data_IF_144420560115
#
_entry.id   IF_144420560115
#
_cell.length_a   1.000
_cell.length_b   1.000
_cell.length_c   1.000
_cell.angle_alpha   90.00
_cell.angle_beta   90.00
_cell.angle_gamma   90.00
#
_symmetry.space_group_name_H-M   'P 1'
#
loop_
_entity.id
_entity.type
_entity.pdbx_description
1 polymer ?
#
# COMPACT_ATOMS: atom_id res chain seq x y z
N UNK A 1 7.68 -14.00 -14.34
CA UNK A 1 6.05 -13.05 -14.64
C UNK A 1 6.63 -11.88 -13.51
N UNK A 2 6.41 -10.41 -14.25
CA UNK A 2 6.70 -9.67 -12.78
C UNK A 2 5.93 -9.18 -12.13
N UNK A 3 5.78 -9.43 -10.14
CA UNK A 3 6.04 -9.62 -9.28
C UNK A 3 4.46 -8.68 -9.16
N UNK A 4 5.00 -7.35 -9.57
CA UNK A 4 3.71 -6.10 -9.69
C UNK A 4 2.37 -6.96 -10.37
N UNK A 5 2.94 -7.40 -11.49
CA UNK A 5 1.54 -7.93 -12.57
C UNK A 5 0.78 -9.22 -11.62
N UNK A 6 1.42 -9.57 -10.68
CA UNK A 6 -0.10 -10.64 -10.14
C UNK A 6 -0.99 -10.08 -9.45
N UNK A 7 -1.22 -8.89 -9.25
CA UNK A 7 -2.31 -8.40 -8.26
C UNK A 7 -3.34 -7.45 -8.93
N UNK A 8 -3.45 -7.86 -10.37
CA UNK A 8 -4.58 -7.12 -11.64
C UNK A 8 -5.15 -9.07 -11.49
N UNK A 9 -4.53 -10.30 -11.53
CA UNK A 9 -5.23 -11.26 -11.63
C UNK A 9 -6.41 -11.94 -10.35
N UNK A 10 -6.01 -11.01 -9.13
CA UNK A 10 -6.63 -11.55 -8.27
C UNK A 10 -7.67 -9.96 -7.50
N UNK A 11 -7.72 -8.65 -8.21
CA UNK A 11 -8.28 -7.61 -8.23
C UNK A 11 -9.34 -7.52 -7.50
N UNK A 12 -10.59 -8.83 -7.94
CA UNK A 12 -11.98 -9.11 -7.25
C UNK A 12 -11.94 -9.43 -6.16
N UNK A 13 -10.84 -10.25 -5.39
CA UNK A 13 -10.27 -10.73 -4.03
C UNK A 13 -9.80 -9.24 -3.23
N UNK A 14 -8.72 -8.71 -4.24
CA UNK A 14 -7.76 -7.62 -3.49
C UNK A 14 -8.77 -6.59 -2.95
N UNK A 15 -9.81 -5.92 -3.67
CA UNK A 15 -10.73 -4.71 -3.00
C UNK A 15 -11.70 -4.81 -1.89
N UNK A 16 -11.61 -6.35 -1.25
CA UNK A 16 -12.77 -6.61 -0.20
C UNK A 16 -11.40 -7.13 0.90
N UNK A 17 -10.10 -8.20 0.84
CA UNK A 17 -9.42 -8.42 1.23
C UNK A 17 -8.26 -7.65 1.89
N UNK A 18 -8.43 -6.32 1.34
CA UNK A 18 -7.44 -5.37 1.90
C UNK A 18 -7.68 -4.37 2.69
N UNK A 19 -7.20 -3.80 3.78
CA UNK A 19 -7.33 -2.77 4.70
C UNK A 19 -7.57 -1.71 4.03
N UNK A 20 -8.15 -0.62 4.56
CA UNK A 20 -8.17 1.09 4.47
C UNK A 20 -7.01 1.49 5.26
N UNK A 21 -6.92 2.79 5.39
CA UNK A 21 -5.96 3.57 5.95
C UNK A 21 -6.71 3.99 7.31
N UNK A 22 -5.77 4.42 8.40
CA UNK A 22 -6.19 5.44 9.40
C UNK A 22 -6.72 6.82 9.39
N UNK A 23 -7.54 7.20 9.27
CA UNK A 23 -8.11 8.96 9.31
C UNK A 23 -7.06 9.86 9.94
N UNK A 24 -6.85 9.30 10.61
CA UNK A 24 -5.53 10.29 11.87
C UNK A 24 -4.35 10.19 10.24
N UNK A 25 -4.11 9.26 9.62
CA UNK A 25 -3.03 9.21 8.81
C UNK A 25 -3.23 10.26 7.69
N UNK A 26 -4.58 9.86 7.03
CA UNK A 26 -4.96 11.00 5.92
C UNK A 26 -5.39 12.59 6.76
N UNK A 27 -5.65 12.57 7.16
CA UNK A 27 -5.58 14.52 8.07
C UNK A 27 -4.04 14.52 7.99
N UNK A 28 -3.33 14.20 9.05
CA UNK A 28 -1.72 14.31 8.55
C UNK A 28 -0.84 14.48 7.80
N UNK A 29 -1.43 13.85 6.52
CA UNK A 29 -0.44 14.08 5.09
C UNK A 29 -1.85 15.49 4.33
N UNK A 30 -2.81 15.49 4.41
CA UNK A 30 -3.62 16.91 3.83
C UNK A 30 -2.78 18.07 4.69
N UNK A 31 -3.05 17.88 6.26
CA UNK A 31 -2.06 19.20 6.51
C UNK A 31 -1.00 19.53 6.68
N UNK A 32 0.24 18.26 6.49
CA UNK A 32 1.43 18.22 6.25
C UNK A 32 1.66 19.16 4.89
N UNK A 33 0.77 18.39 3.79
CA UNK A 33 0.64 19.41 2.66
C UNK A 33 0.31 20.50 2.64
N UNK A 34 -0.56 20.52 2.85
CA UNK A 34 -1.36 21.77 3.23
C UNK A 34 -2.52 21.84 1.75
N UNK A 35 -2.98 21.15 1.51
CA UNK A 35 -3.72 20.92 0.45
C UNK A 35 -5.33 20.99 0.50
N UNK A 36 -5.55 21.96 -0.63
CA UNK A 36 -7.29 22.26 -0.45
C UNK A 36 -7.79 22.00 -1.32
N UNK A 37 -9.39 22.61 -1.45
CA UNK A 37 -9.96 21.89 -2.22
C UNK A 37 -9.47 22.81 -3.81
N UNK A 38 -9.89 22.03 -4.52
CA UNK A 38 -9.39 22.50 -5.92
C UNK A 38 -7.81 22.18 -6.10
N UNK A 39 -7.23 21.87 -5.16
CA UNK A 39 -5.81 21.72 -5.60
C UNK A 39 -5.52 20.21 -6.38
N UNK A 40 -4.62 20.04 -6.82
CA UNK A 40 -3.82 18.64 -7.46
C UNK A 40 -3.62 18.07 -6.94
N UNK A 41 -3.65 16.97 -6.70
CA UNK A 41 -3.21 15.35 -6.05
C UNK A 41 -3.24 14.31 -6.80
N UNK A 42 -1.62 13.64 -6.68
CA UNK A 42 -1.66 12.74 -7.47
C UNK A 42 -1.47 11.27 -6.61
N UNK A 43 -2.35 10.04 -6.77
CA UNK A 43 -2.09 8.92 -6.27
C UNK A 43 -1.61 8.22 -6.92
N UNK A 44 -0.01 7.56 -6.58
CA UNK A 44 0.85 6.36 -7.26
C UNK A 44 0.69 5.45 -6.77
N UNK A 45 -0.17 4.10 -7.79
CA UNK A 45 -0.26 2.91 -6.93
C UNK A 45 -1.46 2.64 -6.76
N UNK A 46 -2.55 3.38 -7.38
CA UNK A 46 -3.85 3.51 -5.89
C UNK A 46 -4.78 1.66 -5.95
N UNK A 47 -4.23 0.45 -6.73
CA UNK A 47 -4.81 -0.48 -6.89
C UNK A 47 -5.90 -0.21 -7.02
N UNK A 48 -6.60 -0.87 -6.26
CA UNK A 48 -8.25 -1.23 -5.73
C UNK A 48 -8.71 0.11 -5.21
N UNK A 49 -8.13 1.18 -4.77
CA UNK A 49 -8.87 2.60 -4.29
C UNK A 49 -9.22 2.20 -2.97
N UNK A 50 -8.30 1.58 -2.20
CA UNK A 50 -7.99 1.69 -0.23
C UNK A 50 -7.92 2.90 -0.07
N UNK A 51 -7.11 3.52 -0.39
CA UNK A 51 -6.39 5.14 0.02
C UNK A 51 -7.63 6.18 -0.91
N UNK A 52 -7.62 5.67 -2.31
CA UNK A 52 -7.76 6.80 -3.62
C UNK A 52 -9.45 7.06 -2.38
N UNK A 53 -10.41 6.62 -1.81
CA UNK A 53 -11.59 6.21 -1.61
C UNK A 53 -11.71 7.43 0.46
N UNK A 54 -10.26 6.95 0.71
CA UNK A 54 -9.67 7.68 2.27
C UNK A 54 -9.78 9.29 1.42
N UNK A 55 -8.70 9.82 0.29
CA UNK A 55 -8.42 11.11 0.14
C UNK A 55 -9.81 11.34 -1.05
N UNK A 56 -10.37 11.06 -1.96
CA UNK A 56 -12.13 11.22 -2.48
C UNK A 56 -12.79 11.98 -1.66
N UNK A 57 -14.03 12.71 -2.46
CA UNK A 57 -14.97 13.91 -1.81
C UNK A 57 -14.62 14.93 -1.09
N UNK A 58 -13.23 15.21 -0.95
CA UNK A 58 -12.45 15.97 -0.50
C UNK A 58 -12.07 17.44 -0.61
N UNK A 59 -12.78 17.62 -2.43
CA UNK A 59 -13.00 18.39 -3.55
C UNK A 59 -11.61 18.65 -3.79
N UNK A 60 -10.49 17.90 -3.71
CA UNK A 60 -9.25 17.89 -4.20
C UNK A 60 -9.53 17.21 -5.54
N UNK A 61 -8.52 17.70 -6.91
CA UNK A 61 -8.02 17.04 -8.30
C UNK A 61 -7.52 15.83 -8.15
N UNK A 62 -7.79 14.74 -7.72
CA UNK A 62 -7.28 13.62 -7.37
C UNK A 62 -6.88 12.80 -8.80
N UNK A 63 -5.87 12.78 -9.12
CA UNK A 63 -5.48 11.74 -9.97
C UNK A 63 -4.81 10.64 -9.78
N UNK A 64 -6.16 9.86 -9.68
CA UNK A 64 -4.85 7.81 -9.26
C UNK A 64 -4.71 7.34 -10.36
N UNK A 65 -3.42 6.86 -9.95
CA UNK A 65 -2.50 6.27 -11.14
C UNK A 65 -2.27 4.62 -10.79
N UNK A 66 -2.49 3.49 -11.77
CA UNK A 66 -2.05 2.14 -12.06
C UNK A 66 -2.15 1.85 -13.07
N UNK A 67 -1.26 0.63 -13.23
CA UNK A 67 -0.79 -0.21 -14.40
C UNK A 67 -1.63 -1.42 -14.75
N UNK A 68 -2.73 -1.29 -13.37
CA UNK A 68 -3.56 -2.60 -13.57
C UNK A 68 -5.18 -2.22 -13.90
N UNK A 69 -5.38 -2.71 -15.19
CA UNK A 69 -6.69 -2.05 -15.61
C UNK A 69 -7.88 -2.75 -14.57
N UNK A 70 -7.59 -3.84 -14.21
CA UNK A 70 -8.73 -4.64 -13.34
C UNK A 70 -9.09 -4.19 -11.92
N UNK A 71 -7.79 -3.73 -11.65
CA UNK A 71 -7.46 -2.88 -10.03
C UNK A 71 -8.33 -1.69 -10.59
N UNK A 72 -7.87 -0.85 -11.21
CA UNK A 72 -8.83 0.23 -11.67
C UNK A 72 -10.18 0.68 -11.79
N UNK A 73 -10.60 -0.94 -12.27
CA UNK A 73 -11.96 -1.29 -12.24
C UNK A 73 -13.11 -1.25 -10.93
N UNK A 74 -11.72 -1.61 -10.24
CA UNK A 74 -12.49 -1.74 -8.77
C UNK A 74 -12.48 -0.56 -8.07
N UNK A 75 -11.12 0.20 -8.29
CA UNK A 75 -11.06 1.29 -7.61
C UNK A 75 -12.14 2.49 -8.19
N UNK A 76 -12.89 2.28 -9.34
CA UNK A 76 -14.00 3.30 -9.84
C UNK A 76 -15.19 2.92 -8.87
N UNK A 77 -15.22 1.37 -9.04
CA UNK A 77 -16.02 1.20 -7.97
C UNK A 77 -16.72 1.44 -6.70
N UNK A 78 -15.39 1.38 -5.95
CA UNK A 78 -15.17 1.44 -4.80
C UNK A 78 -15.53 2.83 -3.91
N UNK A 79 -15.02 4.15 -4.91
CA UNK A 79 -14.75 5.31 -5.27
C UNK A 79 -16.39 5.85 -5.47
N UNK A 80 -16.81 5.30 -6.51
CA UNK A 80 -18.25 5.96 -6.85
C UNK A 80 -18.23 6.87 -7.26
N UNK A 81 -19.45 7.69 -7.96
CA UNK A 81 -19.09 8.89 -8.79
C UNK A 81 -18.59 10.31 -7.72
N UNK A 82 -17.51 10.17 -8.06
CA UNK A 82 -16.70 11.42 -7.67
C UNK A 82 -15.97 11.83 -8.69
N UNK A 83 -16.62 13.49 -9.40
CA UNK A 83 -16.13 14.08 -10.38
C UNK A 83 -14.90 14.70 -10.40
N UNK A 84 -14.46 15.30 -9.41
CA UNK A 84 -13.32 15.08 -9.33
C UNK A 84 -11.39 14.22 -8.81
N UNK A 85 -12.17 13.28 -8.94
CA UNK A 85 -11.18 11.96 -8.97
C UNK A 85 -11.33 11.26 -10.54
N UNK A 86 -9.65 11.31 -11.22
CA UNK A 86 -9.55 10.66 -12.31
C UNK A 86 -8.80 9.29 -12.33
N UNK A 87 -9.10 8.76 -13.26
CA UNK A 87 -8.55 7.45 -12.89
C UNK A 87 -7.43 7.11 -14.16
N UNK A 88 -6.54 6.92 -14.24
CA UNK A 88 -5.45 7.07 -14.90
C UNK A 88 -4.82 5.56 -15.49
N UNK A 89 -4.99 4.44 -16.18
CA UNK A 89 -3.91 3.26 -16.52
C UNK A 89 -2.72 3.96 -17.43
N UNK A 90 -1.94 3.95 -16.42
CA UNK A 90 -0.30 3.80 -16.53
C UNK A 90 0.68 3.36 -15.71
N UNK A 91 2.35 2.78 -15.89
CA UNK A 91 2.49 2.67 -14.74
C UNK A 91 3.61 4.12 -14.38
N UNK A 92 3.91 4.32 -13.38
CA UNK A 92 4.51 5.82 -12.78
C UNK A 92 5.49 6.54 -13.74
N UNK A 93 6.18 5.22 -13.78
CA UNK A 93 7.76 5.46 -14.39
C UNK A 93 7.81 6.04 -16.07
N UNK A 94 6.36 5.70 -17.07
CA UNK A 94 6.10 5.64 -17.97
C UNK A 94 4.87 6.95 -18.49
N UNK A 95 4.05 7.22 -17.16
CA UNK A 95 3.08 8.21 -17.73
C UNK A 95 3.82 9.51 -17.54
N UNK A 96 3.35 10.52 -18.29
CA UNK A 96 3.55 12.15 -18.46
C UNK A 96 2.48 12.74 -18.52
N UNK A 97 2.24 13.79 -17.36
CA UNK A 97 1.40 14.47 -17.47
C UNK A 97 1.22 15.87 -18.04
N UNK A 98 0.39 16.30 -18.55
CA UNK A 98 0.43 17.31 -19.66
C UNK A 98 0.66 18.69 -18.83
N UNK A 99 1.98 19.31 -18.35
CA UNK A 99 2.76 20.03 -17.77
C UNK A 99 1.83 20.24 -15.99
N UNK A 100 1.10 19.77 -15.73
CA UNK A 100 0.37 19.72 -14.12
C UNK A 100 1.41 19.94 -13.37
N UNK A 101 1.21 20.69 -12.34
CA UNK A 101 1.86 20.33 -11.26
C UNK A 101 1.07 19.92 -9.83
N UNK A 102 1.93 19.12 -9.20
CA UNK A 102 0.85 18.44 -7.94
C UNK A 102 0.95 19.32 -6.66
N UNK A 103 0.24 19.65 -5.62
CA UNK A 103 0.78 20.00 -4.27
C UNK A 103 1.07 18.84 -3.75
N UNK A 104 0.13 17.63 -3.47
CA UNK A 104 1.03 16.46 -3.26
C UNK A 104 0.65 15.29 -4.04
N UNK A 105 1.79 14.56 -3.74
CA UNK A 105 2.01 13.07 -4.90
C UNK A 105 1.68 12.29 -3.20
N UNK A 106 0.98 10.82 -3.46
CA UNK A 106 1.40 10.22 -2.24
C UNK A 106 1.04 9.08 -3.54
N UNK A 107 1.60 7.80 -2.17
CA UNK A 107 1.44 6.50 -2.50
C UNK A 107 1.51 5.65 -1.30
N UNK A 108 0.30 4.81 -1.12
CA UNK A 108 0.26 3.63 -0.24
C UNK A 108 0.44 2.15 -0.71
N UNK A 109 1.42 1.79 0.05
CA UNK A 109 2.06 0.15 -0.33
C UNK A 109 2.51 0.23 -1.60
N UNK A 110 2.79 1.08 -2.32
CA UNK A 110 3.34 0.94 -4.04
C UNK A 110 4.22 1.26 -4.10
N UNK A 111 4.57 2.41 -3.31
CA UNK A 111 6.05 3.45 -4.20
C UNK A 111 7.24 1.85 -4.17
N UNK A 112 7.57 1.20 -3.44
CA UNK A 112 8.70 -0.30 -3.54
C UNK A 112 8.81 -0.52 -4.69
N UNK A 113 7.31 -0.44 -5.25
CA UNK A 113 7.07 -1.54 -7.21
C UNK A 113 7.85 -0.62 -7.94
N UNK A 114 8.11 1.05 -7.60
CA UNK A 114 8.81 2.03 -9.27
C UNK A 114 10.87 2.06 -8.72
N UNK A 115 10.86 2.05 -9.98
CA UNK A 115 12.39 1.98 -9.68
C UNK A 115 13.27 3.25 -9.34
N UNK A 116 14.16 2.90 -7.97
CA UNK A 116 14.26 3.60 -7.32
C UNK A 116 14.82 5.39 -7.73
N UNK A 117 16.18 4.78 -8.86
CA UNK A 117 16.83 5.94 -9.46
C UNK A 117 15.54 7.06 -10.16
N UNK A 118 14.74 6.40 -10.08
CA UNK A 118 13.63 7.20 -11.40
C UNK A 118 12.18 8.27 -10.05
N UNK A 119 11.74 6.93 -9.30
CA UNK A 119 10.78 7.54 -8.23
C UNK A 119 10.67 8.80 -7.50
N UNK A 120 11.61 8.92 -6.88
CA UNK A 120 11.96 10.62 -5.88
C UNK A 120 12.20 11.74 -7.17
N UNK A 121 13.05 11.12 -7.90
CA UNK A 121 13.34 12.85 -9.09
C UNK A 121 12.23 12.80 -10.23
N UNK A 122 11.53 11.73 -10.17
CA UNK A 122 9.97 12.21 -10.95
C UNK A 122 9.34 12.63 -9.95
N UNK A 123 8.72 12.47 -8.98
CA UNK A 123 7.97 13.34 -8.07
C UNK A 123 8.41 14.30 -7.95
N UNK A 124 9.74 14.84 -7.57
CA UNK A 124 9.89 16.24 -7.51
C UNK A 124 9.66 16.87 -8.80
N UNK A 125 10.03 16.10 -9.74
CA UNK A 125 9.51 17.14 -10.84
C UNK A 125 8.10 17.61 -10.86
N UNK A 126 7.43 16.46 -10.82
CA UNK A 126 6.10 16.76 -10.73
C UNK A 126 5.31 17.60 -9.52
N UNK A 127 6.49 17.90 -8.57
CA UNK A 127 5.65 18.82 -7.47
C UNK A 127 5.46 20.13 -7.46
N UNK A 128 4.73 21.11 -7.19
CA UNK A 128 5.43 22.34 -7.25
C UNK A 128 6.31 22.59 -6.25
N UNK A 129 6.60 23.71 -5.89
CA UNK A 129 7.59 24.68 -5.16
C UNK A 129 7.50 24.06 -3.79
N UNK A 130 5.92 24.22 -3.32
CA UNK A 130 5.67 23.87 -1.75
C UNK A 130 4.98 21.97 -2.19
N UNK A 131 5.02 21.26 -2.77
CA UNK A 131 4.45 20.27 -2.86
C UNK A 131 5.41 19.25 -1.89
N UNK A 132 4.45 18.29 -1.28
CA UNK A 132 4.70 17.07 -0.74
C UNK A 132 4.63 15.68 -1.25
N UNK A 133 5.81 15.03 -0.79
CA UNK A 133 5.95 13.61 -0.89
C UNK A 133 5.17 12.69 -0.45
N UNK A 134 4.04 12.31 0.27
CA UNK A 134 3.50 11.25 1.46
C UNK A 134 3.80 9.41 0.69
N UNK A 135 4.75 8.70 1.44
CA UNK A 135 4.89 7.41 1.06
C UNK A 135 4.79 6.67 2.68
N UNK A 136 3.39 5.79 2.56
CA UNK A 136 3.07 4.78 3.87
C UNK A 136 2.57 3.68 3.39
N UNK A 137 2.94 2.47 4.63
CA UNK A 137 2.53 1.53 4.16
C UNK A 137 1.99 0.95 5.44
N UNK A 138 0.90 -0.81 6.08
CA UNK A 138 0.95 -1.19 6.67
C UNK A 138 2.24 -2.54 6.77
N UNK A 139 2.65 -2.34 8.02
CA UNK A 139 3.76 -3.69 8.40
C UNK A 139 2.87 -4.04 9.57
N UNK A 140 2.47 -5.97 9.31
CA UNK A 140 1.98 -6.46 10.80
C UNK A 140 3.43 -6.80 11.41
N UNK A 141 3.15 -6.40 12.71
CA UNK A 141 3.76 -6.27 13.92
C UNK A 141 3.92 -8.21 14.18
N UNK A 142 4.83 -8.49 15.01
CA UNK A 142 4.42 -9.81 15.52
C UNK A 142 4.00 -10.49 15.36
N UNK A 143 3.33 -11.45 15.15
CA UNK A 143 2.36 -12.32 16.02
C UNK A 143 3.11 -13.44 16.67
N UNK A 144 2.66 -13.42 18.16
CA UNK A 144 2.79 -14.11 19.41
C UNK A 144 1.75 -15.61 19.75
N UNK A 145 2.83 -16.12 20.59
CA UNK A 145 1.85 -17.70 21.46
C UNK A 145 1.93 -18.18 20.56
N UNK A 146 0.74 -19.63 20.62
CA UNK A 146 0.29 -20.63 20.26
C UNK A 146 0.48 -20.62 18.48
N UNK A 147 -0.70 -19.85 18.20
CA UNK A 147 -0.79 -19.71 16.78
C UNK A 147 1.10 -19.35 16.06
N UNK A 148 1.60 -18.26 16.26
CA UNK A 148 2.67 -17.94 16.05
C UNK A 148 3.46 -19.05 15.48
N UNK A 149 3.54 -19.62 16.48
CA UNK A 149 4.20 -21.26 16.26
C UNK A 149 4.02 -22.36 15.57
N UNK A 150 2.64 -21.96 15.31
CA UNK A 150 1.90 -23.22 14.30
C UNK A 150 1.85 -22.33 12.69
N UNK A 151 2.25 -20.78 12.77
CA UNK A 151 2.02 -20.55 11.43
C UNK A 151 3.51 -21.18 10.83
N UNK A 152 4.63 -20.74 12.26
CA UNK A 152 6.02 -20.90 11.52
C UNK A 152 6.35 -21.98 10.48
N UNK A 153 5.93 -23.20 11.78
CA UNK A 153 5.87 -24.57 11.55
C UNK A 153 4.85 -25.06 10.33
N UNK A 154 3.47 -24.11 9.73
CA UNK A 154 3.54 -24.30 8.66
C UNK A 154 3.96 -23.75 7.20
N UNK A 155 4.05 -22.95 7.19
CA UNK A 155 5.04 -21.68 5.89
C UNK A 155 6.15 -22.40 6.18
N UNK A 156 7.40 -22.98 6.78
CA UNK A 156 8.38 -23.54 7.10
C UNK A 156 8.35 -24.85 6.08
N UNK A 157 7.40 -25.61 6.19
CA UNK A 157 6.48 -27.27 5.69
C UNK A 157 7.01 -26.68 4.22
N UNK A 158 5.59 -25.30 3.85
CA UNK A 158 5.29 -25.42 2.19
C UNK A 158 6.39 -24.38 1.40
N UNK A 159 7.41 -23.45 2.23
CA UNK A 159 7.82 -22.89 1.51
C UNK A 159 9.59 -22.50 1.62
N UNK A 160 9.60 -23.37 2.74
CA UNK A 160 10.93 -23.46 3.48
C UNK A 160 11.50 -22.23 4.00
N UNK A 161 10.25 -21.25 4.06
CA UNK A 161 11.12 -19.84 4.76
C UNK A 161 10.13 -19.59 6.04
N UNK A 162 10.17 -18.56 7.04
CA UNK A 162 9.56 -17.73 8.21
C UNK A 162 10.62 -16.43 8.34
N UNK A 163 10.01 -15.49 7.63
CA UNK A 163 11.05 -14.37 8.30
C UNK A 163 10.25 -13.32 8.74
N UNK A 164 10.84 -11.92 8.36
CA UNK A 164 10.16 -10.88 8.26
C UNK A 164 9.21 -10.70 6.80
N UNK A 165 8.30 -9.47 7.13
CA UNK A 165 6.78 -9.85 6.16
C UNK A 165 8.20 -8.64 4.90
N UNK A 166 7.23 -8.68 3.54
CA UNK A 166 8.01 -8.19 2.68
C UNK A 166 7.80 -6.47 2.70
N UNK A 167 6.37 -5.90 3.77
CA UNK A 167 6.52 -4.62 4.17
C UNK A 167 6.77 -4.40 5.41
N UNK A 168 8.38 -5.21 5.59
CA UNK A 168 9.20 -4.25 6.84
C UNK A 168 10.13 -3.29 5.94
N UNK A 169 10.11 -2.92 4.65
CA UNK A 169 10.73 -1.78 4.22
C UNK A 169 10.27 -0.59 4.68
N UNK A 170 9.05 -1.01 4.86
CA UNK A 170 8.23 0.63 5.58
C UNK A 170 9.10 0.57 7.05
N UNK A 171 9.49 -0.09 7.84
CA UNK A 171 9.83 0.21 9.36
C UNK A 171 10.76 1.27 9.43
N UNK A 172 11.17 2.09 10.65
CA UNK A 172 11.93 3.06 10.52
C UNK A 172 13.53 2.63 10.53
N UNK A 173 13.71 1.24 10.73
CA UNK A 173 14.69 0.58 10.29
C UNK A 173 14.93 0.27 9.14
N UNK A 174 14.08 0.16 7.98
CA UNK A 174 13.85 -0.07 6.60
C UNK A 174 14.68 1.31 6.13
N UNK A 175 14.94 0.93 4.54
CA UNK A 175 15.26 1.78 3.61
C UNK A 175 14.79 2.86 3.21
N UNK A 176 13.48 3.27 3.62
CA UNK A 176 12.16 4.37 2.72
C UNK A 176 12.97 5.73 3.25
N UNK A 177 13.36 5.80 4.34
CA UNK A 177 13.17 7.53 5.06
C UNK A 177 15.08 8.03 4.29
N UNK A 178 16.38 7.36 4.21
CA UNK A 178 17.53 6.85 3.50
C UNK A 178 17.28 7.46 2.17
N UNK A 179 16.30 6.97 1.17
CA UNK A 179 15.55 7.17 -0.20
C UNK A 179 15.55 8.13 -0.46
N UNK A 180 14.83 8.80 0.76
CA UNK A 180 14.24 10.66 0.31
C UNK A 180 15.83 11.28 0.45
N UNK A 181 16.53 10.94 1.52
CA UNK A 181 17.34 11.81 1.92
C UNK A 181 18.35 11.48 0.58
N UNK A 182 18.15 10.31 0.47
CA UNK A 182 19.57 10.07 -1.19
C UNK A 182 19.17 10.85 -2.49
N UNK A 183 17.93 11.20 -2.41
CA UNK A 183 17.26 11.62 -3.68
C UNK A 183 17.49 12.76 -3.82
N UNK A 184 18.14 13.59 -2.80
CA UNK A 184 18.91 15.19 -2.66
C UNK A 184 17.47 16.17 -3.01
N UNK A 185 16.22 15.69 -3.34
CA UNK A 185 15.36 16.44 -3.85
C UNK A 185 13.90 16.52 -3.17
N UNK A 186 14.84 16.13 -1.76
CA UNK A 186 13.35 16.79 -0.40
C UNK A 186 13.83 16.89 0.59
N UNK A 187 13.34 18.33 1.11
CA UNK A 187 14.14 18.45 2.52
C UNK A 187 13.39 16.85 3.43
N UNK A 188 14.03 17.39 5.23
CA UNK A 188 14.29 16.53 6.21
C UNK A 188 13.16 15.83 6.40
N UNK A 189 13.03 14.60 6.59
CA UNK A 189 11.48 13.46 6.11
C UNK A 189 11.03 13.48 7.42
N UNK A 190 9.90 13.75 7.69
CA UNK A 190 9.06 13.78 9.16
C UNK A 190 8.38 12.27 8.63
N UNK A 191 8.39 11.45 9.77
CA UNK A 191 8.01 10.50 9.88
C UNK A 191 6.67 10.14 11.37
N UNK A 192 5.56 9.21 10.84
CA UNK A 192 4.72 9.08 11.75
C UNK A 192 4.58 7.49 11.82
N UNK A 193 3.69 7.21 12.36
CA UNK A 193 2.87 5.43 12.84
C UNK A 193 1.73 6.08 13.37
N UNK A 194 1.01 4.37 13.19
CA UNK A 194 -0.23 4.58 13.36
C UNK A 194 -0.35 3.06 14.05
N UNK A 195 -0.66 2.57 15.24
CA UNK A 195 -0.96 1.27 15.65
C UNK A 195 -2.69 1.32 15.63
N UNK A 196 -3.01 -0.09 15.11
CA UNK A 196 -4.01 -1.20 14.91
C UNK A 196 -4.34 -2.86 15.26
N UNK A 197 -4.73 -2.58 15.36
CA UNK A 197 -5.26 -4.67 15.30
C UNK A 197 -6.43 -4.73 14.25
N UNK A 198 -5.50 -5.84 13.15
CA UNK A 198 -6.79 -6.54 12.29
C UNK A 198 -7.19 -7.82 12.78
N UNK A 199 -8.61 -7.72 13.05
CA UNK A 199 -9.14 -9.09 13.38
C UNK A 199 -9.34 -10.34 12.32
N UNK A 200 -8.27 -11.55 11.88
CA UNK A 200 -8.74 -12.46 11.17
C UNK A 200 -9.74 -13.35 11.73
N UNK A 201 -10.89 -14.05 10.69
CA UNK A 201 -11.16 -15.07 11.08
C UNK A 201 -9.91 -15.81 9.61
N UNK A 202 -10.27 -17.64 9.86
CA UNK A 202 -9.65 -18.23 9.17
C UNK A 202 -9.94 -18.26 7.22
N UNK A 203 -11.21 -17.76 7.22
CA UNK A 203 -11.86 -17.16 5.73
C UNK A 203 -11.09 -16.04 5.83
N UNK A 204 -10.66 -14.51 6.01
CA UNK A 204 -10.47 -13.55 5.89
C UNK A 204 -8.74 -13.64 6.04
N UNK A 205 -8.58 -14.09 6.79
CA UNK A 205 -6.76 -14.49 6.72
C UNK A 205 -6.33 -15.37 5.21
N UNK A 206 -7.51 -16.23 4.88
CA UNK A 206 -6.58 -16.86 3.42
C UNK A 206 -6.82 -15.76 2.64
N UNK A 207 -8.02 -15.58 2.27
CA UNK A 207 -8.61 -14.10 0.83
C UNK A 207 -7.43 -13.21 1.36
N UNK A 208 -7.06 -12.72 2.26
CA UNK A 208 -5.98 -11.45 2.44
C UNK A 208 -4.61 -12.35 2.05
N UNK A 209 -4.09 -13.48 2.03
CA UNK A 209 -3.02 -14.03 1.82
C UNK A 209 -3.09 -14.35 0.16
N UNK A 210 -4.22 -15.03 -0.41
CA UNK A 210 -4.08 -15.12 -1.74
C UNK A 210 -4.02 -13.47 -2.44
N UNK A 211 -4.07 -12.14 -1.71
CA UNK A 211 -3.94 -11.31 -2.68
C UNK A 211 -2.42 -10.44 -2.33
N UNK A 212 -1.72 -11.39 -1.28
CA UNK A 212 0.24 -11.05 -1.42
C UNK A 212 0.91 -11.48 -2.41
N UNK A 213 1.64 -10.36 -3.22
CA UNK A 213 2.15 -11.24 -4.15
C UNK A 213 3.42 -11.95 -3.93
N UNK A 214 3.98 -12.08 -2.67
CA UNK A 214 5.11 -13.66 -1.78
C UNK A 214 3.73 -14.61 -2.19
N UNK A 215 3.30 -14.80 -1.81
CA UNK A 215 1.70 -15.96 -1.91
C UNK A 215 1.55 -16.53 -3.53
N UNK A 216 1.21 -15.54 -4.37
CA UNK A 216 0.94 -15.18 -5.36
C UNK A 216 2.32 -16.04 -6.73
N UNK A 217 3.35 -15.89 -5.94
CA UNK A 217 4.27 -16.25 -6.83
C UNK A 217 4.55 -17.37 -6.41
N UNK A 218 3.82 -18.21 -5.24
CA UNK A 218 3.64 -19.86 -5.49
C UNK A 218 3.00 -20.75 -6.13
N UNK A 219 3.10 -21.76 -6.24
CA UNK A 219 2.57 -22.96 -7.46
C UNK A 219 1.39 -22.79 -6.75
N UNK A 220 0.30 -23.38 -7.21
CA UNK A 220 -1.53 -23.33 -6.79
C UNK A 220 -1.84 -24.25 -6.07
N UNK A 221 -1.07 -25.27 -6.38
CA UNK A 221 -1.46 -26.46 -5.66
C UNK A 221 -0.39 -25.90 -3.93
N UNK A 222 0.97 -25.28 -3.78
CA UNK A 222 1.50 -25.32 -2.74
C UNK A 222 0.38 -23.91 -1.89
N UNK A 223 0.12 -23.24 -2.60
CA UNK A 223 -0.46 -21.71 -2.37
C UNK A 223 -1.57 -22.39 -1.18
N UNK A 224 -2.19 -23.28 -1.85
CA UNK A 224 -3.71 -23.81 -1.29
C UNK A 224 -3.73 -24.66 -0.15
N UNK A 225 -2.54 -25.47 -0.34
CA UNK A 225 -2.38 -26.47 0.50
C UNK A 225 -1.63 -25.65 2.10
N UNK A 226 -1.80 -24.24 1.56
CA UNK A 226 -0.65 -23.32 2.65
C UNK A 226 -1.66 -23.06 3.66
N UNK A 227 -2.57 -22.29 2.59
CA UNK A 227 -3.41 -21.47 2.88
C UNK A 227 -4.71 -22.69 3.70
N UNK A 228 -4.97 -24.01 3.44
CA UNK A 228 -6.06 -24.93 4.05
C UNK A 228 -5.75 -25.09 5.78
N UNK A 229 -4.07 -25.48 5.55
CA UNK A 229 -3.65 -25.65 6.96
C UNK A 229 -3.56 -24.44 7.92
N UNK A 230 -3.44 -23.42 7.39
CA UNK A 230 -3.54 -22.04 8.17
C UNK A 230 -4.73 -21.81 8.53
N UNK A 231 -5.73 -22.35 7.77
CA UNK A 231 -7.28 -21.90 7.88
C UNK A 231 -7.56 -22.57 9.20
N UNK A 232 -7.23 -24.15 8.85
CA UNK A 232 -7.24 -24.94 9.98
C UNK A 232 -6.36 -24.75 11.33
N UNK A 233 -5.37 -24.15 11.35
CA UNK A 233 -4.80 -23.90 12.47
C UNK A 233 -5.30 -22.59 13.29
N UNK A 234 -5.95 -21.75 12.34
CA UNK A 234 -6.54 -20.42 12.85
C UNK A 234 -8.33 -20.72 13.12
N UNK A 235 -8.91 -21.99 12.83
CA UNK A 235 -10.20 -22.43 13.54
C UNK A 235 -9.94 -23.67 14.77
N UNK A 236 -9.00 -23.89 14.74
CA UNK A 236 -8.55 -24.79 15.91
C UNK A 236 -7.91 -23.85 17.05
N UNK A 237 -7.66 -22.79 16.85
CA UNK A 237 -7.36 -21.41 17.99
C UNK A 237 -8.73 -20.53 18.26
N UNK A 238 -10.33 -21.02 18.10
CA UNK A 238 -10.82 -20.16 18.04
C UNK A 238 -11.64 -19.45 17.41
N UNK A 239 -11.45 -19.87 15.76
CA UNK A 239 -11.52 -19.41 14.57
C UNK A 239 -11.50 -18.07 14.24
N UNK A 240 -11.22 -16.84 15.68
CA UNK A 240 -10.30 -15.52 15.39
C UNK A 240 -8.86 -15.39 15.73
N UNK A 241 -8.63 -14.30 15.67
CA UNK A 241 -7.11 -14.42 15.85
C UNK A 241 -6.98 -12.58 15.57
N UNK A 242 -6.44 -11.71 16.45
CA UNK A 242 -6.26 -10.42 16.31
C UNK A 242 -4.42 -10.16 16.18
N UNK A 243 -4.52 -9.77 14.73
CA UNK A 243 -2.73 -8.76 14.69
C UNK A 243 -2.77 -7.86 14.76
N UNK A 244 -1.56 -7.90 15.20
CA UNK A 244 -1.22 -5.98 15.54
C UNK A 244 -0.42 -5.52 14.54
N UNK A 245 -0.78 -4.51 14.13
CA UNK A 245 -0.39 -3.39 12.90
C UNK A 245 0.06 -2.45 13.32
N UNK A 246 1.27 -1.73 12.25
CA UNK A 246 1.49 -0.43 12.53
C UNK A 246 1.11 -0.29 10.77
N UNK A 247 0.86 0.88 10.87
CA UNK A 247 1.03 2.06 9.42
C UNK A 247 1.81 3.05 9.36
N UNK A 248 3.08 3.00 8.87
CA UNK A 248 4.34 3.98 8.72
C UNK A 248 3.79 4.99 7.75
N UNK A 249 3.95 6.15 8.24
CA UNK A 249 4.20 7.22 6.83
C UNK A 249 5.20 7.99 6.77
N UNK A 250 5.85 8.00 6.01
CA UNK A 250 6.72 9.01 5.86
C UNK A 250 6.22 10.70 4.52
N UNK A 251 6.90 11.29 5.04
CA UNK A 251 6.35 12.55 3.94
C UNK A 251 7.60 13.74 4.20
N UNK A 252 7.75 14.52 3.08
CA UNK A 252 8.58 15.17 2.63
C UNK A 252 8.17 16.60 1.83
N UNK A 253 8.71 17.70 1.81
CA UNK A 253 8.49 18.76 0.68
C UNK A 253 9.57 18.28 0.08
N UNK A 254 9.22 19.02 -1.34
CA UNK A 254 10.25 19.48 -2.45
C UNK A 254 10.97 20.36 -1.68
N UNK A 255 12.67 20.23 -2.29
CA UNK A 255 13.26 21.18 -2.05
C UNK A 255 13.20 22.35 -2.68
N UNK A 256 13.51 23.72 -2.36
CA UNK A 256 13.54 24.52 -3.17
C UNK A 256 14.72 25.04 -4.05
#
# INVERSE_FOLDING_TARGET
MEQRATFNKVASLYGSARPGYPDALVEDVIAFAGVKSGDPVLEVGCGAGQATTSFAHRGFRLTALDPGDALLARARERVGDDPNVAFVHAPFEAWQPDGARFRLIFSAQAWHWIPRELSFAKAADLLGSDGALAVFGHVPGALTGPLAAKFETIYRRHTGQWGPPPEAGYLPSGPLASWFDESGRFDRVVHKSYAWTWKHTGASFADFARTRSDHQMLPENVREALLAEVKSAILANGDAFDWPYETHLYMARVRG
#
